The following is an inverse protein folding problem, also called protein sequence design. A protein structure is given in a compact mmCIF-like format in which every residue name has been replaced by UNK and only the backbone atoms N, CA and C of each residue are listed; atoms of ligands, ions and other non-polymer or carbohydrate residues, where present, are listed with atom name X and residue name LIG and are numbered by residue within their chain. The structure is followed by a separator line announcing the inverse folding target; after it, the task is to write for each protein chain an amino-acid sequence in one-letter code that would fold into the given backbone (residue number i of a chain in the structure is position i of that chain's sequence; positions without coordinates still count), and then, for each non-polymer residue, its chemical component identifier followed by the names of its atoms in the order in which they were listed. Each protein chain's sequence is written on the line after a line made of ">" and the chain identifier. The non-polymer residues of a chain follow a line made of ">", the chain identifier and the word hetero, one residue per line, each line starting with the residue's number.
data_IF_088355607636
#
_entry.id   IF_088355607636
#
_cell.length_a   1.000
_cell.length_b   1.000
_cell.length_c   1.000
_cell.angle_alpha   90.00
_cell.angle_beta   90.00
_cell.angle_gamma   90.00
#
_symmetry.space_group_name_H-M   'P 1'
#
loop_
_entity.id
_entity.type
_entity.pdbx_description
1 polymer ?
#
# COMPACT_ATOMS: atom_id res chain seq x y z
N UNK A 1 -32.29 -13.68 -37.21
CA UNK A 1 -31.97 -12.20 -36.81
C UNK A 1 -31.88 -12.18 -36.01
N UNK A 2 -30.24 -12.32 -34.99
CA UNK A 2 -30.09 -11.72 -33.40
C UNK A 2 -29.76 -10.32 -33.45
N UNK A 3 -30.88 -9.23 -32.55
CA UNK A 3 -30.76 -8.66 -32.44
C UNK A 3 -29.40 -8.30 -31.06
N UNK A 4 -28.77 -8.12 -31.03
CA UNK A 4 -27.49 -7.85 -30.38
C UNK A 4 -27.80 -6.01 -29.28
N UNK A 5 -28.23 -6.92 -27.96
CA UNK A 5 -28.34 -5.41 -27.23
C UNK A 5 -27.32 -4.10 -26.66
N UNK A 6 -27.31 -3.96 -27.18
CA UNK A 6 -26.34 -2.57 -26.65
C UNK A 6 -26.23 -2.17 -25.64
N UNK A 7 -24.87 -2.64 -24.42
CA UNK A 7 -25.24 -2.41 -23.60
C UNK A 7 -24.67 -0.76 -23.19
N UNK A 8 -25.32 -0.13 -22.26
CA UNK A 8 -24.79 1.78 -22.21
C UNK A 8 -24.10 1.69 -20.60
N UNK A 9 -23.27 2.30 -20.21
CA UNK A 9 -22.85 2.20 -19.41
C UNK A 9 -22.65 3.77 -18.29
N UNK A 10 -23.57 4.12 -17.69
CA UNK A 10 -23.62 5.40 -16.72
C UNK A 10 -22.87 5.14 -15.75
N UNK A 11 -22.35 6.53 -15.98
CA UNK A 11 -21.06 6.79 -14.78
C UNK A 11 -21.89 8.03 -13.47
N UNK A 12 -22.71 7.56 -13.04
CA UNK A 12 -23.20 8.53 -11.53
C UNK A 12 -22.55 8.95 -10.62
N UNK A 13 -22.17 10.01 -10.22
CA UNK A 13 -21.27 10.75 -9.87
C UNK A 13 -21.80 10.42 -8.12
N UNK A 14 -21.02 10.28 -7.30
CA UNK A 14 -20.72 9.30 -5.99
C UNK A 14 -20.79 11.11 -5.44
N UNK A 15 -22.13 11.31 -4.68
CA UNK A 15 -22.06 12.78 -4.12
C UNK A 15 -21.47 12.57 -2.57
N UNK A 16 -20.57 13.02 -2.39
CA UNK A 16 -20.01 13.04 -1.22
C UNK A 16 -19.22 14.19 -1.06
N UNK A 17 -18.97 14.72 -0.05
CA UNK A 17 -18.54 16.07 0.65
C UNK A 17 -17.00 15.67 0.68
N UNK A 18 -15.96 16.95 -0.20
CA UNK A 18 -14.76 16.16 0.24
C UNK A 18 -14.34 17.31 1.28
N UNK A 19 -13.28 16.78 2.39
CA UNK A 19 -13.35 17.45 3.35
C UNK A 19 -12.61 19.18 2.35
N UNK A 20 -12.58 20.30 3.27
CA UNK A 20 -11.88 21.27 2.96
C UNK A 20 -10.87 21.82 2.10
N UNK A 21 -9.95 21.26 2.89
CA UNK A 21 -8.61 21.10 2.65
C UNK A 21 -8.40 20.24 1.58
N UNK A 22 -9.26 19.23 1.31
CA UNK A 22 -9.08 18.63 -0.26
C UNK A 22 -10.00 19.44 -1.18
N UNK A 23 -10.63 20.16 -1.21
CA UNK A 23 -11.83 20.96 -1.87
C UNK A 23 -10.33 22.16 -2.23
N UNK A 24 -9.73 22.84 -1.12
CA UNK A 24 -8.62 23.55 -1.96
C UNK A 24 -7.62 23.12 -2.53
N UNK A 25 -7.15 22.18 -2.10
CA UNK A 25 -5.84 21.45 -3.27
C UNK A 25 -6.27 21.55 -4.28
N UNK A 26 -7.15 20.94 -4.84
CA UNK A 26 -8.17 20.38 -6.42
C UNK A 26 -8.62 21.49 -6.39
N UNK A 27 -8.74 22.71 -6.26
CA UNK A 27 -9.31 24.08 -6.84
C UNK A 27 -7.82 24.54 -7.38
N UNK A 28 -6.74 24.64 -6.54
CA UNK A 28 -5.54 25.25 -7.34
C UNK A 28 -4.62 24.49 -7.63
N UNK A 29 -5.01 23.26 -7.94
CA UNK A 29 -4.29 22.73 -8.88
C UNK A 29 -4.40 23.26 -10.34
N UNK A 30 -3.22 22.66 -10.98
CA UNK A 30 -2.54 23.16 -11.85
C UNK A 30 -2.38 22.33 -13.49
N UNK A 31 -2.55 22.59 -14.59
CA UNK A 31 -2.49 21.41 -15.51
C UNK A 31 -1.74 20.45 -15.62
N UNK A 32 -0.59 20.76 -14.50
CA UNK A 32 1.19 19.96 -15.01
C UNK A 32 0.86 19.43 -13.41
N UNK A 33 0.63 19.68 -12.65
CA UNK A 33 0.21 19.23 -11.22
C UNK A 33 -0.10 17.67 -11.11
N UNK A 34 0.97 16.67 -10.42
CA UNK A 34 0.87 15.21 -10.29
C UNK A 34 0.05 15.22 -9.53
N UNK A 35 -0.95 14.62 -9.48
CA UNK A 35 -2.32 14.22 -8.63
C UNK A 35 -2.86 12.77 -8.65
N UNK A 36 -2.72 11.73 -7.94
CA UNK A 36 -3.37 10.25 -7.87
C UNK A 36 -4.35 10.33 -6.82
N UNK A 37 -5.70 10.00 -7.19
CA UNK A 37 -6.30 9.38 -6.02
C UNK A 37 -6.71 7.63 -6.15
N UNK A 38 -6.63 7.56 -4.58
CA UNK A 38 -7.26 6.08 -4.40
C UNK A 38 -8.24 6.19 -3.41
N UNK A 39 -8.86 4.98 -3.27
CA UNK A 39 -10.22 4.59 -2.75
C UNK A 39 -9.80 2.60 -1.46
N UNK A 40 -9.24 3.19 -0.87
CA UNK A 40 -9.06 2.03 -0.41
C UNK A 40 -10.45 1.02 0.27
N UNK A 41 -10.35 -0.33 0.60
CA UNK A 41 -11.53 -0.99 0.72
C UNK A 41 -12.08 -0.78 2.13
N UNK A 42 -11.80 -0.05 2.94
CA UNK A 42 -11.72 0.22 4.48
C UNK A 42 -12.47 1.66 3.91
N UNK A 43 -12.77 2.35 3.12
CA UNK A 43 -13.54 3.77 2.47
C UNK A 43 -12.57 5.04 3.29
N UNK A 44 -11.42 4.39 3.14
CA UNK A 44 -10.62 5.46 3.27
C UNK A 44 -10.13 5.90 1.69
N UNK A 45 -9.97 7.05 1.94
CA UNK A 45 -9.92 8.24 0.16
C UNK A 45 -8.60 8.75 0.71
N UNK A 46 -7.16 8.59 -0.46
CA UNK A 46 -6.15 8.63 -0.27
C UNK A 46 -6.02 10.34 -1.55
N UNK A 47 -6.08 10.84 -1.46
CA UNK A 47 -4.98 11.99 -2.34
C UNK A 47 -3.72 12.45 -2.25
N UNK A 48 -2.87 12.03 -3.12
CA UNK A 48 -1.25 12.26 -3.99
C UNK A 48 -1.67 13.32 -4.69
N UNK A 49 -0.30 14.49 -3.80
CA UNK A 49 -0.44 15.88 -4.91
C UNK A 49 1.35 15.92 -4.36
N UNK A 50 1.85 15.64 -6.04
CA UNK A 50 3.35 15.80 -5.64
C UNK A 50 3.77 15.55 -4.27
N UNK A 51 4.89 15.71 -3.03
CA UNK A 51 5.13 15.14 -1.78
C UNK A 51 4.01 15.25 -0.97
N UNK A 52 2.77 15.13 -0.83
CA UNK A 52 2.19 15.36 0.35
C UNK A 52 0.92 14.15 -0.32
N UNK A 53 0.56 14.00 1.08
CA UNK A 53 -0.82 13.02 0.85
C UNK A 53 -1.79 13.45 2.40
N UNK A 54 -3.20 13.71 1.37
CA UNK A 54 -4.13 13.73 2.36
C UNK A 54 -5.08 12.19 2.56
N UNK A 55 -5.92 12.04 3.72
CA UNK A 55 -6.43 10.90 3.99
C UNK A 55 -7.31 11.53 4.54
N UNK A 56 -8.62 10.36 4.11
CA UNK A 56 -9.87 10.81 4.93
C UNK A 56 -10.59 10.11 4.87
N UNK A 57 -12.15 9.37 5.63
CA UNK A 57 -12.88 8.57 5.43
C UNK A 57 -14.23 9.34 4.55
N UNK A 58 -14.48 8.32 3.26
CA UNK A 58 -15.22 8.46 2.62
C UNK A 58 -16.55 7.80 3.95
N UNK A 59 -17.34 8.64 4.19
CA UNK A 59 -18.53 8.66 4.94
C UNK A 59 -20.03 8.98 4.31
N UNK A 60 -21.25 8.46 3.89
CA UNK A 60 -22.40 9.19 3.75
C UNK A 60 -23.19 9.12 4.57
N UNK A 61 -22.98 8.41 5.80
CA UNK A 61 -24.00 8.56 7.17
C UNK A 61 -23.41 9.20 8.31
N UNK A 62 -22.43 10.23 8.03
CA UNK A 62 -22.28 10.83 9.36
C UNK A 62 -22.96 12.48 8.81
N UNK A 63 -23.43 12.95 9.64
CA UNK A 63 -23.43 14.46 10.14
C UNK A 63 -22.33 15.32 10.59
N UNK A 64 -20.97 14.60 10.53
CA UNK A 64 -19.82 15.19 11.01
C UNK A 64 -19.32 15.91 9.70
N UNK A 65 -18.80 16.98 9.37
CA UNK A 65 -17.97 17.28 8.24
C UNK A 65 -16.69 16.60 8.24
N UNK A 66 -16.93 16.25 6.69
CA UNK A 66 -15.41 15.54 6.81
C UNK A 66 -14.20 15.71 6.90
N UNK A 67 -12.80 15.06 7.76
CA UNK A 67 -11.60 15.55 8.31
C UNK A 67 -10.90 15.55 7.47
N UNK A 68 -9.57 15.67 6.71
CA UNK A 68 -8.84 15.06 6.33
C UNK A 68 -7.32 15.36 6.84
N UNK A 69 -6.41 14.32 6.93
CA UNK A 69 -4.79 14.24 7.54
C UNK A 69 -3.81 14.40 6.42
N UNK A 70 -3.33 15.29 6.64
CA UNK A 70 -1.76 16.00 5.50
C UNK A 70 -0.97 15.50 6.17
N UNK A 71 -0.07 14.93 5.37
CA UNK A 71 0.91 13.90 5.61
C UNK A 71 1.95 14.44 4.60
N UNK A 72 2.99 14.57 4.69
CA UNK A 72 4.27 14.86 4.45
C UNK A 72 5.08 13.96 3.70
N UNK A 73 4.88 13.11 2.35
CA UNK A 73 5.57 12.05 2.13
C UNK A 73 7.23 12.34 2.25
N UNK A 74 8.11 10.89 2.13
CA UNK A 74 9.10 11.09 1.53
C UNK A 74 9.62 12.56 0.73
N UNK A 75 10.40 13.18 0.68
CA UNK A 75 10.73 13.96 -0.60
C UNK A 75 11.47 12.65 -1.70
N UNK A 76 11.29 13.28 -2.88
CA UNK A 76 11.50 12.61 -4.16
C UNK A 76 12.10 13.02 -5.33
N UNK A 77 12.69 12.64 -6.23
CA UNK A 77 12.83 13.23 -7.61
C UNK A 77 12.05 12.80 -8.30
N UNK A 78 11.29 11.90 -8.44
CA UNK A 78 10.23 10.62 -8.71
C UNK A 78 8.85 10.87 -8.59
N UNK A 79 7.62 10.66 -9.69
CA UNK A 79 6.15 10.62 -9.19
C UNK A 79 5.79 9.76 -7.56
N UNK A 80 5.45 10.37 -7.19
CA UNK A 80 4.43 9.40 -6.40
C UNK A 80 2.96 8.94 -7.28
N UNK A 81 2.70 7.63 -6.90
CA UNK A 81 1.52 6.73 -7.27
C UNK A 81 0.57 6.01 -5.85
N UNK A 82 -0.21 6.10 -6.29
CA UNK A 82 -1.75 5.57 -5.33
C UNK A 82 -1.43 3.90 -4.80
N UNK A 83 -0.32 3.18 -5.56
CA UNK A 83 0.27 1.96 -5.41
C UNK A 83 1.47 1.99 -4.79
N UNK A 84 2.21 3.30 -4.23
CA UNK A 84 3.68 3.40 -3.51
C UNK A 84 2.95 3.15 -2.21
N UNK A 85 1.56 3.85 -1.75
CA UNK A 85 1.08 4.00 -0.30
C UNK A 85 0.49 2.71 0.17
N UNK A 86 0.56 2.61 1.42
CA UNK A 86 -0.46 1.42 1.92
C UNK A 86 -0.80 2.27 3.47
N UNK A 87 -2.64 2.75 3.20
CA UNK A 87 -3.22 3.17 4.17
C UNK A 87 -4.44 1.86 4.77
N UNK A 88 -4.53 1.92 6.20
CA UNK A 88 -4.77 0.60 7.25
C UNK A 88 -5.48 0.76 8.70
N UNK A 89 -5.56 -0.22 9.11
CA UNK A 89 -6.17 -0.12 10.34
C UNK A 89 -5.53 -1.37 11.18
N UNK A 90 -4.98 -0.61 12.48
CA UNK A 90 -4.28 -1.72 13.19
C UNK A 90 -5.43 -3.35 13.27
N UNK A 91 -4.88 -4.02 13.50
CA UNK A 91 -5.57 -5.01 13.87
C UNK A 91 -5.50 -5.37 15.59
N UNK A 92 -5.62 -4.19 16.50
CA UNK A 92 -5.48 -4.50 17.90
C UNK A 92 -6.80 -4.24 18.41
N UNK A 93 -7.36 -5.56 18.96
CA UNK A 93 -8.54 -6.37 19.45
C UNK A 93 -9.30 -5.63 20.41
N UNK A 94 -8.55 -3.89 20.50
CA UNK A 94 -9.02 -3.49 21.90
C UNK A 94 -9.21 -1.83 21.61
N UNK A 95 -10.36 -1.75 19.88
CA UNK A 95 -10.63 -0.63 19.66
C UNK A 95 -11.44 -0.64 19.02
N UNK A 96 -13.08 -0.14 20.05
CA UNK A 96 -14.46 -0.03 19.66
C UNK A 96 -14.48 0.49 18.23
N UNK A 97 -14.45 0.98 17.08
CA UNK A 97 -15.67 2.03 16.40
C UNK A 97 -15.90 3.11 16.72
N UNK A 98 -14.77 4.11 16.43
CA UNK A 98 -15.22 5.51 16.38
C UNK A 98 -14.06 6.14 16.20
N UNK A 99 -13.41 6.90 15.31
CA UNK A 99 -12.62 7.82 15.06
C UNK A 99 -10.87 7.81 15.27
N UNK A 100 -10.85 6.67 15.40
CA UNK A 100 -9.04 6.11 15.23
C UNK A 100 -8.97 6.86 13.76
N UNK A 101 -7.67 7.72 14.02
CA UNK A 101 -7.12 7.91 12.66
C UNK A 101 -6.22 6.55 11.58
N UNK A 102 -6.13 6.58 10.71
CA UNK A 102 -5.96 5.86 10.10
C UNK A 102 -4.21 5.48 10.02
N UNK A 103 -3.51 4.40 10.10
CA UNK A 103 -2.15 3.70 9.91
C UNK A 103 -1.86 4.13 8.60
N UNK A 104 -0.38 4.58 7.85
CA UNK A 104 -0.57 4.82 6.94
C UNK A 104 1.42 4.16 6.43
N UNK A 105 1.43 3.48 5.59
CA UNK A 105 3.06 3.36 5.31
C UNK A 105 3.03 3.59 3.94
N UNK A 106 4.17 4.70 3.62
CA UNK A 106 4.55 5.36 2.14
C UNK A 106 5.85 4.94 2.26
N UNK A 107 6.11 4.35 0.67
CA UNK A 107 7.90 3.91 0.00
C UNK A 107 7.68 4.89 -1.43
N UNK A 108 8.89 5.93 -1.10
CA UNK A 108 9.28 6.89 -2.17
C UNK A 108 9.76 5.83 -2.98
N UNK A 109 9.49 6.21 -4.47
CA UNK A 109 10.63 5.74 -5.49
C UNK A 109 11.93 4.87 -5.41
N UNK A 110 12.71 5.69 -4.62
CA UNK A 110 14.22 5.71 -4.23
C UNK A 110 14.12 4.95 -2.91
N UNK A 111 12.95 4.41 -2.65
CA UNK A 111 13.37 3.64 -1.25
C UNK A 111 13.62 4.17 0.32
N UNK A 112 13.03 5.23 0.23
CA UNK A 112 12.46 5.42 1.55
C UNK A 112 11.35 5.53 1.84
N UNK A 113 11.04 4.39 2.89
CA UNK A 113 9.62 4.31 3.78
C UNK A 113 9.87 5.13 4.79
N UNK A 114 8.28 5.82 4.73
CA UNK A 114 7.80 6.84 6.23
C UNK A 114 6.36 6.19 6.59
N UNK A 115 6.53 5.58 7.87
CA UNK A 115 5.53 5.13 8.67
C UNK A 115 4.62 6.34 9.65
N UNK A 116 3.67 5.85 9.54
CA UNK A 116 2.56 6.97 10.46
C UNK A 116 1.95 5.74 11.41
N UNK A 117 2.19 5.52 13.02
CA UNK A 117 1.06 4.81 13.49
C UNK A 117 -0.55 5.21 13.80
N UNK A 118 -0.51 6.23 13.15
CA UNK A 118 -1.88 7.05 13.38
C UNK A 118 -1.31 8.65 12.59
N UNK A 119 -2.22 8.90 11.34
CA UNK A 119 -2.38 9.78 10.60
C UNK A 119 -1.96 11.21 11.73
N UNK A 120 -2.24 11.50 12.70
CA UNK A 120 -2.17 12.72 14.02
C UNK A 120 -0.61 12.71 14.08
N UNK A 121 0.17 11.68 14.03
CA UNK A 121 0.95 11.03 15.25
C UNK A 121 2.42 11.82 14.33
N UNK A 122 3.43 11.70 14.75
CA UNK A 122 4.57 11.52 14.18
C UNK A 122 5.31 10.39 13.70
N UNK A 123 6.00 10.70 11.94
CA UNK A 123 6.15 9.23 11.93
C UNK A 123 7.66 8.78 11.64
N UNK A 124 7.83 7.72 11.34
CA UNK A 124 9.31 6.59 11.21
C UNK A 124 9.52 6.57 10.05
N UNK A 125 10.96 7.16 9.69
CA UNK A 125 11.32 6.91 8.65
C UNK A 125 12.58 5.57 8.67
N UNK A 126 12.66 4.51 7.78
CA UNK A 126 13.25 3.76 7.54
C UNK A 126 13.73 3.79 5.64
N UNK A 127 15.17 3.72 5.25
CA UNK A 127 16.07 3.64 3.98
C UNK A 127 15.80 1.86 3.71
N UNK A 128 15.87 1.97 2.71
CA UNK A 128 15.51 0.97 2.03
C UNK A 128 16.70 0.83 0.74
N UNK A 129 18.13 -0.17 0.68
CA UNK A 129 18.62 -0.03 -0.20
C UNK A 129 18.08 -1.36 -1.68
N UNK A 130 17.66 -0.02 -2.49
CA UNK A 130 16.62 -0.82 -3.73
C UNK A 130 17.64 -1.77 -4.89
N UNK A 131 19.34 -1.66 -4.43
CA UNK A 131 19.96 -1.80 -5.52
C UNK A 131 20.10 -1.63 -7.05
N UNK A 132 19.76 -0.30 -7.19
CA UNK A 132 19.76 0.86 -8.66
C UNK A 132 18.33 0.60 -8.86
N UNK A 133 17.21 -0.09 -8.27
CA UNK A 133 15.80 -0.72 -8.64
C UNK A 133 14.84 0.91 -8.08
N UNK A 134 13.73 0.59 -8.50
CA UNK A 134 12.37 1.78 -7.93
C UNK A 134 11.39 1.40 -7.20
N UNK A 135 11.26 1.53 -6.38
CA UNK A 135 9.75 0.96 -5.38
C UNK A 135 9.04 0.93 -6.62
N UNK A 136 8.15 0.22 -6.49
CA UNK A 136 6.81 -0.30 -7.43
C UNK A 136 5.55 0.19 -6.75
N UNK A 137 5.38 -0.75 -5.79
CA UNK A 137 4.31 -1.19 -5.05
C UNK A 137 4.55 -1.87 -3.52
N UNK A 138 3.78 -0.96 -2.57
CA UNK A 138 3.87 -1.34 -1.02
C UNK A 138 2.27 -1.66 -0.65
N UNK A 139 1.69 -2.92 0.12
CA UNK A 139 0.43 -3.47 0.27
C UNK A 139 0.61 -4.77 1.48
N UNK A 140 -0.46 -4.36 2.24
CA UNK A 140 0.00 -4.88 3.13
C UNK A 140 -0.73 -6.37 3.42
N UNK A 141 -0.01 -7.10 3.60
CA UNK A 141 -0.30 -9.15 3.37
C UNK A 141 -0.77 -9.64 4.55
N UNK A 142 -0.13 -8.97 5.91
CA UNK A 142 -0.53 -9.45 7.32
C UNK A 142 -0.84 -8.30 8.61
N UNK A 143 -1.47 -8.38 9.27
CA UNK A 143 -1.78 -7.54 10.25
C UNK A 143 -1.94 -7.91 11.57
N UNK A 144 -1.49 -8.33 12.64
CA UNK A 144 -1.48 -9.19 13.53
C UNK A 144 -1.12 -7.98 14.68
N UNK A 145 -1.79 -7.98 15.76
CA UNK A 145 -1.88 -6.72 17.29
C UNK A 145 -0.11 -6.85 17.50
N UNK A 146 0.63 -7.03 17.48
CA UNK A 146 2.29 -6.05 17.60
C UNK A 146 2.99 -6.98 16.28
N UNK A 147 2.34 -7.13 14.99
CA UNK A 147 2.86 -7.13 13.93
C UNK A 147 2.43 -6.77 12.15
N UNK A 148 2.53 -5.87 11.76
CA UNK A 148 2.28 -5.45 10.65
C UNK A 148 3.66 -5.71 9.56
N UNK A 149 2.89 -6.72 8.43
CA UNK A 149 3.83 -7.28 7.55
C UNK A 149 3.26 -6.66 6.18
N UNK A 150 4.27 -6.24 5.27
CA UNK A 150 4.07 -5.45 4.08
C UNK A 150 4.96 -6.24 2.80
N UNK A 151 4.61 -6.42 1.94
CA UNK A 151 5.14 -7.39 0.37
C UNK A 151 5.46 -5.47 -0.25
N UNK A 152 6.89 -5.06 -0.28
CA UNK A 152 7.11 -3.94 -1.46
C UNK A 152 7.70 -4.59 -3.04
N UNK A 153 7.09 -4.21 -4.00
CA UNK A 153 7.50 -4.95 -4.75
C UNK A 153 8.36 -3.46 -5.89
N UNK A 154 8.97 -4.26 -6.40
CA UNK A 154 9.77 -2.53 -7.39
C UNK A 154 9.54 -2.88 -8.54
N UNK A 155 9.82 -2.06 -9.63
CA UNK A 155 9.65 -1.62 -10.84
C UNK A 155 10.55 -3.08 -11.75
N UNK A 156 11.57 -3.88 -11.49
CA UNK A 156 11.88 -4.73 -12.29
C UNK A 156 11.50 -6.43 -11.32
N UNK A 157 10.53 -6.54 -10.62
CA UNK A 157 9.65 -7.62 -9.65
C UNK A 157 10.68 -8.06 -9.19
N UNK A 158 11.65 -7.27 -8.40
CA UNK A 158 12.49 -7.70 -6.57
C UNK A 158 10.99 -7.33 -5.83
N UNK A 159 11.17 -8.15 -4.96
CA UNK A 159 10.49 -8.12 -3.67
C UNK A 159 10.74 -8.19 -2.34
N UNK A 160 10.44 -7.37 -1.08
CA UNK A 160 11.08 -6.91 -0.10
C UNK A 160 9.62 -7.22 0.72
N UNK A 161 9.86 -7.91 2.12
CA UNK A 161 8.99 -7.61 3.46
C UNK A 161 8.97 -6.97 4.30
N UNK A 162 8.48 -5.71 4.40
CA UNK A 162 8.46 -4.81 5.50
C UNK A 162 7.65 -5.43 6.85
N UNK A 163 8.23 -5.22 8.05
CA UNK A 163 7.81 -5.75 8.59
C UNK A 163 7.88 -4.56 9.86
N UNK A 164 6.40 -4.24 10.73
CA UNK A 164 6.21 -2.78 11.44
C UNK A 164 6.12 -3.84 13.32
N UNK A 165 6.99 -3.87 13.72
CA UNK A 165 6.68 -4.19 15.05
C UNK A 165 6.11 -3.69 16.06
N UNK A 166 5.18 -3.59 16.35
CA UNK A 166 4.63 -2.83 17.71
C UNK A 166 5.11 -3.41 19.08
N UNK A 167 5.07 -2.37 19.89
CA UNK A 167 5.29 -2.93 21.52
C UNK A 167 3.78 -1.75 22.16
N UNK A 168 4.20 -1.89 23.09
CA UNK A 168 2.87 -1.25 24.24
C UNK A 168 3.68 0.05 24.31
N UNK A 169 4.82 0.57 24.11
CA UNK A 169 4.98 2.01 23.61
C UNK A 169 5.32 2.46 22.72
N UNK A 170 4.58 3.28 22.11
CA UNK A 170 4.50 3.76 20.55
C UNK A 170 5.87 4.46 19.96
N UNK A 171 6.72 4.74 20.94
CA UNK A 171 7.88 5.40 21.07
C UNK A 171 8.84 4.12 20.35
N UNK A 172 8.64 3.16 20.79
CA UNK A 172 9.40 1.56 20.29
C UNK A 172 9.02 0.66 19.05
N UNK A 173 8.75 1.42 18.29
CA UNK A 173 7.89 0.45 16.88
C UNK A 173 8.77 0.27 16.45
N UNK A 174 9.64 -0.70 15.77
CA UNK A 174 10.76 -1.19 15.20
C UNK A 174 10.26 -1.54 13.60
N UNK A 175 10.78 -0.61 12.67
CA UNK A 175 10.77 -1.42 11.04
C UNK A 175 11.89 -2.28 10.62
N UNK A 176 11.62 -3.07 10.21
CA UNK A 176 12.60 -3.88 9.57
C UNK A 176 12.66 -4.33 8.14
N UNK A 177 13.36 -4.73 7.47
CA UNK A 177 13.23 -4.87 5.92
C UNK A 177 14.24 -6.18 5.72
N UNK A 178 13.53 -6.72 4.94
CA UNK A 178 14.00 -7.93 4.26
C UNK A 178 14.13 -8.24 2.68
N UNK A 179 15.45 -8.33 1.93
CA UNK A 179 15.00 -8.70 0.72
C UNK A 179 14.51 -10.36 0.20
N UNK A 180 13.03 -10.55 -0.37
CA UNK A 180 13.43 -11.89 -0.41
C UNK A 180 14.23 -12.44 -1.49
N UNK A 181 14.68 -13.55 -1.43
CA UNK A 181 15.95 -14.06 -2.30
C UNK A 181 14.79 -14.95 -2.75
N UNK A 182 14.32 -14.15 -4.25
CA UNK A 182 13.55 -14.91 -5.17
C UNK A 182 15.34 -15.56 -6.02
N UNK A 183 15.17 -16.59 -6.54
CA UNK A 183 16.18 -17.61 -7.50
C UNK A 183 16.02 -16.33 -8.94
N UNK A 184 15.82 -15.80 -8.86
CA UNK A 184 16.18 -14.41 -10.22
C UNK A 184 17.68 -13.83 -10.04
N UNK A 185 18.16 -14.39 -11.11
CA UNK A 185 19.97 -13.59 -11.25
C UNK A 185 19.97 -11.90 -10.70
N UNK A 186 20.48 -11.41 -10.18
CA UNK A 186 20.72 -10.12 -9.83
C UNK A 186 20.68 -9.58 -10.77
N UNK A 187 19.76 -7.82 -10.58
CA UNK A 187 20.11 -6.70 -11.32
C UNK A 187 19.31 -6.85 -12.54
N UNK A 188 19.04 -5.18 -13.15
CA UNK A 188 18.59 -4.83 -14.58
C UNK A 188 20.08 -5.08 -15.55
N UNK A 189 20.83 -5.06 -15.45
CA UNK A 189 22.07 -5.35 -15.95
C UNK A 189 22.07 -6.73 -16.66
N UNK A 190 21.95 -7.65 -15.44
CA UNK A 190 22.01 -8.96 -15.55
C UNK A 190 20.62 -9.61 -16.34
N UNK A 191 19.70 -8.82 -15.72
CA UNK A 191 18.18 -8.95 -17.15
C UNK A 191 18.27 -9.07 -18.05
N UNK A 192 18.20 -7.51 -18.06
CA UNK A 192 18.92 -7.88 -19.88
C UNK A 192 19.94 -8.35 -20.73
N UNK A 193 21.27 -8.87 -19.97
CA UNK A 193 22.33 -9.65 -20.58
C UNK A 193 21.20 -10.89 -20.89
N UNK A 194 20.71 -11.69 -20.16
CA UNK A 194 19.59 -12.74 -20.28
C UNK A 194 18.53 -12.68 -21.03
N UNK A 195 18.29 -11.65 -21.56
CA UNK A 195 16.90 -11.35 -22.61
C UNK A 195 17.84 -11.07 -23.53
N UNK A 196 19.07 -10.55 -23.57
CA UNK A 196 20.19 -10.60 -25.28
C UNK A 196 20.96 -11.79 -25.32
N UNK A 197 21.48 -12.61 -24.85
CA UNK A 197 22.37 -13.84 -24.58
C UNK A 197 21.70 -14.84 -24.88
N UNK A 198 20.75 -15.01 -23.77
CA UNK A 198 19.62 -16.40 -23.28
C UNK A 198 20.15 -16.93 -22.36
N UNK A 199 20.05 -17.81 -21.74
CA UNK A 199 20.09 -18.74 -20.68
C UNK A 199 21.33 -19.48 -20.89
N UNK A 200 22.57 -19.41 -20.07
CA UNK A 200 23.52 -20.64 -20.11
C UNK A 200 22.15 -21.90 -19.24
N UNK A 201 22.17 -23.15 -19.88
CA UNK A 201 21.29 -23.88 -19.42
C UNK A 201 21.51 -24.22 -18.12
N UNK A 202 20.64 -24.35 -17.20
CA UNK A 202 20.28 -24.83 -15.64
C UNK A 202 19.12 -25.02 -15.70
N UNK A 203 18.66 -26.31 -15.22
CA UNK A 203 17.59 -26.91 -15.38
C UNK A 203 16.30 -26.14 -14.58
N UNK A 204 15.50 -25.67 -15.22
CA UNK A 204 14.19 -24.55 -14.53
C UNK A 204 13.42 -26.03 -14.06
N UNK A 205 13.70 -26.20 -12.63
CA UNK A 205 12.50 -26.26 -11.44
C UNK A 205 11.33 -25.41 -11.32
N UNK A 206 10.30 -26.17 -12.28
CA UNK A 206 9.05 -25.53 -12.11
C UNK A 206 8.28 -25.78 -10.98
N UNK A 207 8.34 -24.72 -9.89
CA UNK A 207 7.39 -25.17 -9.14
C UNK A 207 6.00 -24.56 -9.12
N UNK A 208 4.91 -25.22 -9.29
CA UNK A 208 3.63 -25.14 -9.48
C UNK A 208 3.07 -25.23 -8.08
N UNK A 209 2.62 -24.27 -7.30
CA UNK A 209 1.80 -24.02 -6.07
C UNK A 209 0.07 -23.81 -6.44
N UNK A 210 -0.40 -24.98 -5.88
CA UNK A 210 -1.61 -25.04 -5.85
C UNK A 210 -2.23 -24.84 -4.77
N UNK A 211 -3.51 -23.87 -4.23
CA UNK A 211 -4.08 -23.63 -2.51
C UNK A 211 -5.11 -24.64 -2.45
N UNK A 212 -4.95 -25.56 -1.87
CA UNK A 212 -5.72 -26.78 -1.44
C UNK A 212 -6.67 -26.08 0.02
N UNK A 213 -7.97 -25.98 -0.24
CA UNK A 213 -8.60 -25.53 0.50
C UNK A 213 -9.18 -26.88 1.81
N UNK A 214 -8.82 -26.75 3.11
CA UNK A 214 -8.99 -28.08 3.52
C UNK A 214 -9.86 -27.31 4.58
N UNK A 215 -10.62 -28.10 5.44
CA UNK A 215 -11.63 -28.21 6.62
C UNK A 215 -10.65 -29.07 7.49
N UNK A 216 -10.48 -28.40 8.58
CA UNK A 216 -9.79 -28.98 10.05
C UNK A 216 -11.22 -29.52 10.88
N UNK A 217 -11.71 -30.82 11.10
CA UNK A 217 -12.37 -31.15 11.34
C UNK A 217 -11.31 -31.48 13.34
N UNK A 218 -11.89 -30.71 14.14
CA UNK A 218 -11.82 -30.88 15.40
C UNK A 218 -12.33 -32.06 16.18
N UNK A 219 -10.97 -32.91 16.73
CA UNK A 219 -11.96 -34.31 17.17
C UNK A 219 -12.30 -33.50 18.64
N UNK A 220 -13.84 -33.65 19.24
CA UNK A 220 -14.17 -33.57 20.53
C UNK A 220 -13.70 -34.51 21.77
N UNK A 221 -13.11 -34.50 22.17
CA UNK A 221 -12.88 -35.39 23.18
C UNK A 221 -14.31 -35.33 23.95
N UNK A 222 -14.59 -36.66 24.22
CA UNK A 222 -16.10 -37.15 25.43
C UNK A 222 -14.96 -37.29 26.75
N UNK A 223 -15.30 -36.55 27.40
CA UNK A 223 -14.96 -37.43 29.33
C UNK A 223 -15.89 -38.89 29.44
#
# INVERSE_FOLDING_TARGET
>A
MSESSELTLFMDPYKIEFPSLVKEVLSQTSKNMNICATLTPQQQCVLLCSNVMYVWTCSNKSRVVPHAFRLSLPATGLRYYANSVCVFKKSDGRVSVAAVAPSVLAVSPEGYLRYWSDAGKPSRDQNINLQNDVAFSICLIESLGHLDRFLLSTATSSFYIVEIFHSMSEQSERISVRALEMDTPDGIGRRMSKMLFGYATERESVTKTIFVKGRLKTRMWTS
#
